data_IF_585476065600
#
_entry.id   IF_585476065600
#
_cell.length_a   1.000
_cell.length_b   1.000
_cell.length_c   1.000
_cell.angle_alpha   90.00
_cell.angle_beta   90.00
_cell.angle_gamma   90.00
#
_symmetry.space_group_name_H-M   'P 1'
#
loop_
_entity.id
_entity.type
_entity.pdbx_description
1 polymer ?
#
# COMPACT_ATOMS: atom_id res chain seq x y z
N UNK A 1 -7.75 24.39 -18.16
CA UNK A 1 -7.27 24.05 -17.05
C UNK A 1 -8.44 23.39 -16.12
N UNK A 2 -8.44 21.94 -15.70
CA UNK A 2 -9.09 21.44 -14.83
C UNK A 2 -8.20 21.29 -13.50
N UNK A 3 -8.92 21.79 -12.53
CA UNK A 3 -8.70 20.85 -10.98
C UNK A 3 -9.35 20.07 -10.56
N UNK A 4 -9.05 19.04 -9.87
CA UNK A 4 -9.28 18.27 -8.78
C UNK A 4 -10.10 16.62 -8.94
N UNK A 5 -9.29 16.07 -10.03
CA UNK A 5 -9.84 15.08 -9.96
C UNK A 5 -8.61 14.63 -8.18
N UNK A 6 -9.34 14.11 -7.50
CA UNK A 6 -8.50 13.41 -6.47
C UNK A 6 -7.77 11.79 -7.19
N UNK A 7 -6.50 12.19 -7.39
CA UNK A 7 -5.45 11.23 -7.22
C UNK A 7 -5.36 10.54 -6.47
N UNK A 8 -6.21 9.31 -6.36
CA UNK A 8 -6.42 8.53 -5.11
C UNK A 8 -5.19 7.68 -6.20
N UNK A 9 -4.53 7.55 -5.10
CA UNK A 9 -3.18 7.04 -5.01
C UNK A 9 -3.22 5.93 -4.31
N UNK A 10 -3.74 4.93 -5.49
CA UNK A 10 -4.35 3.69 -4.44
C UNK A 10 -3.36 2.62 -3.81
N UNK A 11 -2.33 3.32 -3.85
CA UNK A 11 -1.18 2.44 -2.87
C UNK A 11 -0.30 3.26 -2.29
N UNK A 12 0.29 3.07 -1.57
CA UNK A 12 1.08 3.57 -0.40
C UNK A 12 2.23 2.57 -0.04
N UNK A 13 3.32 3.17 0.20
CA UNK A 13 4.81 2.37 0.05
C UNK A 13 5.71 2.57 1.40
N UNK A 14 6.58 1.69 1.70
CA UNK A 14 7.43 2.03 2.66
C UNK A 14 8.46 2.62 2.22
N UNK A 15 9.88 3.49 2.65
CA UNK A 15 11.36 3.66 1.52
C UNK A 15 12.30 2.80 2.66
N UNK A 16 11.61 1.97 3.71
CA UNK A 16 12.52 1.52 4.63
C UNK A 16 12.61 0.40 4.39
N UNK A 17 11.56 -0.36 4.07
CA UNK A 17 11.20 -2.11 3.93
C UNK A 17 10.90 -2.16 2.39
N UNK A 18 10.81 -0.92 1.82
CA UNK A 18 10.72 -1.14 0.55
C UNK A 18 9.42 -2.28 0.29
N UNK A 19 8.52 -1.95 1.23
CA UNK A 19 6.78 -2.75 0.86
C UNK A 19 6.22 -1.37 0.44
N UNK A 20 4.99 -1.75 -0.96
CA UNK A 20 3.93 -1.24 -1.08
C UNK A 20 2.68 -1.99 -0.56
N UNK A 21 1.84 -0.43 -0.26
CA UNK A 21 0.13 -1.29 0.46
C UNK A 21 -0.57 -0.50 -0.11
N UNK A 22 -1.74 -0.86 -0.13
CA UNK A 22 -3.11 -0.16 -0.29
C UNK A 22 -3.22 0.78 1.08
N UNK A 23 -3.73 1.92 0.25
CA UNK A 23 -4.23 2.80 1.45
C UNK A 23 -4.94 2.46 2.72
N UNK A 24 -5.75 1.97 2.34
CA UNK A 24 -6.68 0.97 3.44
C UNK A 24 -5.71 0.08 4.59
N UNK A 25 -4.56 -0.09 4.25
CA UNK A 25 -4.19 -0.77 4.84
C UNK A 25 -3.54 -0.55 6.32
N UNK A 26 -3.61 -1.26 7.53
CA UNK A 26 -3.13 -1.64 8.98
C UNK A 26 -1.42 -0.79 8.54
N UNK A 27 -0.57 -1.79 8.56
CA UNK A 27 0.54 -1.38 8.27
C UNK A 27 1.43 -0.37 7.20
N UNK A 28 0.73 -0.27 6.21
CA UNK A 28 0.79 1.08 5.67
C UNK A 28 0.52 2.13 6.65
N UNK A 29 -0.58 2.15 7.59
CA UNK A 29 -1.26 2.91 7.89
C UNK A 29 -0.34 3.37 9.26
N UNK A 30 0.79 2.26 9.62
CA UNK A 30 1.94 2.71 11.11
C UNK A 30 3.11 3.34 10.21
N UNK A 31 3.08 2.83 9.13
CA UNK A 31 4.43 3.36 8.28
C UNK A 31 4.39 5.08 8.86
N UNK A 32 6.12 5.58 9.22
CA UNK A 32 6.18 6.98 9.55
C UNK A 32 6.01 7.75 8.39
N UNK A 33 4.88 8.80 8.68
CA UNK A 33 5.13 10.08 7.36
C UNK A 33 6.55 9.87 6.18
N UNK A 34 7.99 10.56 7.10
CA UNK A 34 8.80 10.46 6.66
C UNK A 34 9.39 9.61 5.48
N UNK A 35 9.14 8.35 5.59
CA UNK A 35 9.28 7.07 5.12
C UNK A 35 8.71 6.63 4.33
N UNK A 36 6.83 7.02 4.19
CA UNK A 36 5.58 7.19 3.70
C UNK A 36 6.28 7.72 2.33
N UNK A 37 5.87 6.82 0.61
CA UNK A 37 5.51 7.41 -0.22
C UNK A 37 4.12 6.71 -1.10
N UNK A 38 3.76 7.33 -1.79
CA UNK A 38 2.62 7.47 -2.50
C UNK A 38 2.80 6.72 -4.06
N UNK A 39 2.32 5.71 -4.45
CA UNK A 39 2.37 5.22 -6.15
C UNK A 39 1.05 5.60 -7.13
N UNK A 40 1.35 5.78 -8.24
CA UNK A 40 -0.22 6.10 -9.05
C UNK A 40 -0.40 4.58 -9.61
N UNK A 41 0.44 3.64 -8.86
CA UNK A 41 -0.07 2.03 -9.16
C UNK A 41 0.77 0.91 -9.01
N UNK A 42 0.10 0.03 -9.14
CA UNK A 42 1.13 -1.30 -8.36
C UNK A 42 2.49 -1.80 -9.42
N UNK A 43 2.06 -0.97 -10.45
CA UNK A 43 3.41 -1.36 -11.44
C UNK A 43 4.35 -0.71 -11.47
N UNK A 44 4.14 1.00 -11.14
CA UNK A 44 5.03 1.92 -10.70
C UNK A 44 5.65 1.31 -9.61
N UNK A 45 4.80 1.12 -8.68
CA UNK A 45 6.04 0.87 -7.01
C UNK A 45 6.85 -0.70 -7.53
N UNK A 46 6.57 -1.38 -8.19
CA UNK A 46 7.29 -2.89 -8.44
C UNK A 46 8.44 -2.62 -9.05
N UNK A 47 8.34 -1.51 -10.16
CA UNK A 47 9.52 -0.90 -10.84
C UNK A 47 10.17 0.00 -10.33
N UNK A 48 10.02 0.27 -9.56
CA UNK A 48 10.59 1.04 -8.36
C UNK A 48 11.48 0.27 -7.38
N UNK A 49 11.48 -1.40 -7.59
CA UNK A 49 11.63 -1.83 -6.62
C UNK A 49 11.05 -2.27 -4.92
N UNK A 50 9.98 -2.19 -5.36
CA UNK A 50 9.19 -1.99 -3.90
C UNK A 50 8.38 -3.28 -4.21
N UNK A 51 8.55 -4.29 -2.58
CA UNK A 51 7.75 -5.56 -2.94
C UNK A 51 6.20 -5.31 -2.49
N UNK A 52 5.15 -6.30 -2.65
CA UNK A 52 4.05 -6.37 -1.96
C UNK A 52 3.54 -6.77 -0.83
N UNK A 53 2.88 -5.78 -0.43
CA UNK A 53 2.80 -6.12 1.51
C UNK A 53 2.20 -7.83 1.08
N UNK A 54 2.41 -8.45 2.01
CA UNK A 54 1.87 -9.61 2.40
C UNK A 54 0.68 -9.76 3.21
N UNK A 55 0.39 -8.78 3.88
CA UNK A 55 -1.09 -8.66 4.54
C UNK A 55 -1.78 -8.23 3.98
N UNK A 56 -2.04 -6.79 2.92
CA UNK A 56 -2.96 -6.58 2.70
C UNK A 56 -3.11 -7.07 1.04
N UNK A 57 -1.79 -8.03 0.91
CA UNK A 57 -1.88 -8.26 -0.81
C UNK A 57 -2.36 -7.75 -2.03
N UNK A 58 -2.16 -5.96 -2.33
CA UNK A 58 -3.22 -5.25 -3.17
C UNK A 58 -3.13 -5.95 -4.35
N UNK A 59 -3.16 -6.81 -5.02
CA UNK A 59 -3.41 -7.38 -5.99
C UNK A 59 -4.06 -8.66 -6.04
N UNK A 60 -4.88 -9.17 -5.06
CA UNK A 60 -5.71 -10.13 -4.49
C UNK A 60 -7.23 -8.63 -4.33
N UNK A 61 -8.36 -9.32 -4.68
CA UNK A 61 -9.63 -8.60 -4.06
C UNK A 61 -9.62 -8.93 -2.73
N UNK A 62 -9.09 -7.86 -2.05
CA UNK A 62 -10.26 -8.05 -0.87
C UNK A 62 -11.50 -8.06 -0.60
N UNK A 63 -11.90 -9.06 0.18
CA UNK A 63 -13.42 -8.92 0.20
C UNK A 63 -13.91 -8.60 1.50
N UNK A 64 -13.06 -7.04 1.63
CA UNK A 64 -13.80 -6.59 2.54
C UNK A 64 -13.68 -6.77 3.98
N UNK A 65 -12.71 -7.82 4.79
CA UNK A 65 -12.54 -8.21 5.85
C UNK A 65 -11.86 -7.47 6.74
N UNK A 66 -12.10 -7.26 7.79
CA UNK A 66 -11.28 -6.58 8.59
C UNK A 66 -9.75 -7.60 8.76
N UNK A 67 -8.79 -6.98 8.70
CA UNK A 67 -7.42 -7.72 8.71
C UNK A 67 -7.29 -8.56 10.10
N UNK A 68 -7.56 -10.10 9.81
CA UNK A 68 -7.03 -10.73 10.76
C UNK A 68 -5.39 -11.08 11.40
N UNK A 69 -4.94 -10.85 12.26
CA UNK A 69 -3.26 -11.86 12.44
C UNK A 69 -3.91 -13.00 12.04
N UNK A 70 -2.55 -13.65 11.49
CA UNK A 70 -2.73 -15.03 11.22
C UNK A 70 -2.41 -15.51 12.84
N UNK A 71 -3.08 -16.16 13.43
CA UNK A 71 -2.45 -16.47 14.84
C UNK A 71 -1.34 -17.55 14.87
N UNK A 72 0.04 -17.01 14.95
CA UNK A 72 1.00 -18.09 14.98
C UNK A 72 0.47 -19.42 16.02
N UNK A 73 1.17 -20.13 15.44
CA UNK A 73 1.32 -21.80 16.07
C UNK A 73 2.50 -21.61 16.80
#
# INVERSE_FOLDING_TARGET
MSPESPVTHPINGCRTTQIYCRVNCPPGRRTKPENRVYFGSINEARSKGFRACRVCTPGLPDDGKPWVPKAGR
#
